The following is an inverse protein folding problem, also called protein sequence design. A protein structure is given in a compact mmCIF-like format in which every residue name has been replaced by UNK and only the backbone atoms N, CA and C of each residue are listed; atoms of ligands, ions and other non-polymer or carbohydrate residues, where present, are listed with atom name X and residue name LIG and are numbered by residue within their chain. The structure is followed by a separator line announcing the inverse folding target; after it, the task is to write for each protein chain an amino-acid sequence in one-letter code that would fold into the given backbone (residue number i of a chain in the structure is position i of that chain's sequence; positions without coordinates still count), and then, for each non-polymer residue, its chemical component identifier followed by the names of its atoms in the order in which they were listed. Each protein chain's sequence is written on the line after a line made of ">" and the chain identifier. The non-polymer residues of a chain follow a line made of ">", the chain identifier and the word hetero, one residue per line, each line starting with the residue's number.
data_IF_682093383136
#
_entry.id   IF_682093383136
#
_cell.length_a   1.000
_cell.length_b   1.000
_cell.length_c   1.000
_cell.angle_alpha   90.00
_cell.angle_beta   90.00
_cell.angle_gamma   90.00
#
_symmetry.space_group_name_H-M   'P 1'
#
loop_
_entity.id
_entity.type
_entity.pdbx_description
1 polymer ?
#
# COMPACT_ATOMS: atom_id res chain seq x y z
N UNK A 1 -1.26 38.75 -18.27
CA UNK A 1 -2.28 38.10 -19.17
C UNK A 1 -2.04 37.26 -19.04
N UNK A 2 -0.86 36.42 -19.02
CA UNK A 2 -0.35 34.62 -19.57
C UNK A 2 -1.28 33.65 -18.80
N UNK A 3 -0.96 34.04 -17.23
CA UNK A 3 -1.81 33.08 -16.20
C UNK A 3 -3.24 33.30 -16.43
N UNK A 4 -3.73 33.47 -16.77
CA UNK A 4 -5.71 33.61 -17.14
C UNK A 4 -5.67 32.65 -18.27
N UNK A 5 -4.95 32.78 -19.19
CA UNK A 5 -5.68 32.36 -20.35
C UNK A 5 -5.67 30.82 -20.17
N UNK A 6 -4.63 30.21 -19.46
CA UNK A 6 -4.02 28.54 -19.45
C UNK A 6 -5.29 28.18 -18.50
N UNK A 7 -5.61 28.92 -17.95
CA UNK A 7 -6.33 28.33 -16.95
C UNK A 7 -7.79 28.17 -17.37
N UNK A 8 -8.42 29.29 -17.77
CA UNK A 8 -9.67 28.83 -18.69
C UNK A 8 -9.45 28.03 -19.57
N UNK A 9 -8.61 27.63 -20.03
CA UNK A 9 -8.69 26.49 -21.21
C UNK A 9 -8.67 25.19 -20.67
N UNK A 10 -7.92 24.77 -19.34
CA UNK A 10 -8.25 24.14 -18.79
C UNK A 10 -9.97 23.27 -18.46
N UNK A 11 -10.53 24.41 -17.70
CA UNK A 11 -11.91 24.27 -17.40
C UNK A 11 -12.59 23.95 -18.53
N UNK A 12 -12.52 24.91 -19.81
CA UNK A 12 -13.13 24.71 -20.46
C UNK A 12 -13.45 23.39 -21.21
N UNK A 13 -12.59 22.71 -21.19
CA UNK A 13 -12.21 21.32 -22.02
C UNK A 13 -12.63 20.02 -20.88
N UNK A 14 -12.88 20.31 -19.74
CA UNK A 14 -13.30 19.20 -18.72
C UNK A 14 -14.87 18.13 -19.46
N UNK A 15 -15.09 18.28 -19.96
CA UNK A 15 -16.31 17.77 -20.96
C UNK A 15 -15.67 16.89 -22.05
N UNK A 16 -14.35 17.57 -22.63
CA UNK A 16 -14.00 16.78 -23.57
C UNK A 16 -12.87 15.47 -23.06
N UNK A 17 -12.57 16.02 -21.81
CA UNK A 17 -11.83 15.21 -20.98
C UNK A 17 -12.46 13.66 -20.24
N UNK A 18 -13.55 14.53 -20.18
CA UNK A 18 -15.27 13.06 -19.52
C UNK A 18 -14.83 12.22 -20.72
N UNK A 19 -15.12 12.79 -21.92
CA UNK A 19 -15.51 11.68 -22.90
C UNK A 19 -13.71 10.54 -23.00
N UNK A 20 -12.73 11.16 -23.39
CA UNK A 20 -12.05 10.79 -23.53
C UNK A 20 -11.30 9.51 -21.95
N UNK A 21 -11.57 10.37 -21.25
CA UNK A 21 -11.71 8.89 -20.07
C UNK A 21 -11.93 7.78 -19.43
N UNK A 22 -13.50 8.30 -20.03
CA UNK A 22 -14.53 7.46 -19.78
C UNK A 22 -14.95 6.67 -21.06
N UNK A 23 -13.93 6.26 -22.10
CA UNK A 23 -13.86 5.90 -23.68
C UNK A 23 -14.36 4.28 -23.36
N UNK A 24 -13.70 3.71 -22.54
CA UNK A 24 -13.21 2.37 -21.97
C UNK A 24 -11.91 1.85 -22.93
N UNK A 25 -11.52 2.84 -23.16
CA UNK A 25 -9.88 2.80 -24.45
C UNK A 25 -8.88 3.63 -23.98
N UNK A 26 -8.02 2.80 -22.63
CA UNK A 26 -6.98 3.71 -22.78
C UNK A 26 -5.54 4.38 -23.32
N UNK A 27 -5.89 4.22 -24.78
CA UNK A 27 -5.19 4.45 -26.13
C UNK A 27 -5.97 5.91 -26.22
N UNK A 28 -7.16 6.52 -26.13
CA UNK A 28 -7.63 7.58 -26.17
C UNK A 28 -7.28 8.74 -25.22
N UNK A 29 -7.00 7.96 -23.89
CA UNK A 29 -6.57 9.10 -23.09
C UNK A 29 -5.67 10.10 -23.16
N UNK A 30 -5.82 11.69 -22.71
CA UNK A 30 -4.15 12.40 -22.78
C UNK A 30 -3.33 11.71 -22.37
N UNK A 31 -2.25 12.09 -22.80
CA UNK A 31 -0.97 11.38 -22.58
C UNK A 31 -0.72 11.95 -21.25
N UNK A 32 0.34 11.22 -20.41
CA UNK A 32 0.88 11.79 -19.41
C UNK A 32 1.67 12.38 -19.16
N UNK A 33 1.77 13.57 -18.17
CA UNK A 33 3.25 14.02 -18.44
C UNK A 33 4.46 12.87 -17.57
N UNK A 34 4.95 12.58 -18.07
CA UNK A 34 6.12 11.69 -17.19
C UNK A 34 7.44 12.30 -16.80
N UNK A 35 7.95 12.29 -16.00
CA UNK A 35 9.63 12.60 -15.82
C UNK A 35 10.48 11.88 -16.47
N UNK A 36 11.75 12.85 -17.17
CA UNK A 36 12.70 12.38 -17.90
C UNK A 36 13.58 10.60 -17.70
N UNK A 37 13.19 10.75 -16.02
CA UNK A 37 13.65 9.82 -15.53
C UNK A 37 13.12 8.27 -15.56
N UNK A 38 11.89 8.34 -15.99
CA UNK A 38 10.60 7.13 -16.65
C UNK A 38 10.73 6.47 -17.74
N UNK A 39 11.12 4.97 -17.71
CA UNK A 39 11.40 4.48 -18.79
C UNK A 39 10.03 4.31 -19.42
N UNK A 40 9.75 5.16 -20.79
CA UNK A 40 8.72 5.01 -21.53
C UNK A 40 7.61 3.80 -21.96
N UNK A 41 8.98 3.18 -22.67
CA UNK A 41 9.41 1.31 -22.84
C UNK A 41 8.38 0.39 -21.81
N UNK A 42 8.75 0.81 -20.33
CA UNK A 42 8.06 -0.12 -19.41
C UNK A 42 7.10 0.31 -18.46
N UNK A 43 6.53 1.97 -18.93
CA UNK A 43 5.71 2.25 -18.01
C UNK A 43 4.26 1.67 -18.39
N UNK A 44 3.12 1.58 -17.42
CA UNK A 44 2.22 1.37 -17.54
C UNK A 44 1.17 2.20 -16.53
N UNK A 45 -0.02 2.69 -17.32
CA UNK A 45 -1.06 3.75 -17.17
C UNK A 45 -2.20 2.77 -15.84
N UNK A 46 -2.40 4.17 -15.31
CA UNK A 46 -3.45 3.03 -14.55
C UNK A 46 -4.83 2.85 -15.26
N UNK A 47 -5.53 1.55 -14.20
CA UNK A 47 -6.75 1.00 -15.26
C UNK A 47 -7.33 0.57 -13.69
N UNK A 48 -7.70 -0.55 -14.42
CA UNK A 48 -8.89 -2.12 -13.87
C UNK A 48 -7.94 -3.24 -13.40
N UNK A 49 -7.70 -2.94 -11.98
CA UNK A 49 -7.37 -4.25 -11.73
C UNK A 49 -7.38 -5.49 -12.32
N UNK A 50 -6.32 -6.32 -12.59
CA UNK A 50 -6.23 -7.43 -13.29
C UNK A 50 -6.70 -8.69 -12.71
N UNK A 51 -6.84 -9.73 -13.42
CA UNK A 51 -7.24 -10.88 -11.99
C UNK A 51 -6.02 -11.16 -11.69
N UNK A 52 -5.79 -11.52 -10.08
CA UNK A 52 -4.83 -11.78 -9.24
C UNK A 52 -4.35 -13.15 -9.86
N UNK A 53 -3.12 -13.42 -9.80
CA UNK A 53 -1.94 -14.54 -10.48
C UNK A 53 -1.49 -15.06 -9.00
N UNK A 54 -1.71 -16.35 -8.98
CA UNK A 54 -1.25 -17.65 -7.84
C UNK A 54 0.37 -17.92 -7.94
N UNK A 55 0.87 -18.17 -6.79
CA UNK A 55 2.50 -18.64 -7.35
C UNK A 55 2.66 -20.06 -7.85
N UNK A 56 3.46 -20.85 -8.74
CA UNK A 56 3.21 -22.13 -9.27
C UNK A 56 3.56 -23.16 -7.93
N UNK A 57 4.10 -22.81 -6.93
CA UNK A 57 4.08 -23.55 -5.64
C UNK A 57 3.45 -22.89 -4.86
N UNK A 58 2.66 -22.30 -5.13
CA UNK A 58 1.56 -22.06 -3.89
C UNK A 58 0.03 -21.82 -4.79
N UNK A 59 -0.10 -22.33 -5.52
CA UNK A 59 -1.68 -22.34 -6.20
C UNK A 59 -2.94 -22.41 -5.73
N UNK A 60 -3.63 -21.56 -6.35
CA UNK A 60 -4.98 -21.76 -5.49
C UNK A 60 -5.25 -22.94 -5.10
N UNK A 61 -6.53 -22.82 -3.97
CA UNK A 61 -7.49 -23.72 -3.36
C UNK A 61 -8.51 -23.17 -2.64
N UNK A 62 -9.67 -23.47 -3.09
CA UNK A 62 -10.87 -22.97 -1.77
C UNK A 62 -10.44 -23.69 -0.34
N UNK A 63 -9.76 -24.57 0.21
CA UNK A 63 -9.62 -24.84 1.17
C UNK A 63 -8.09 -24.58 1.61
N UNK A 64 -7.41 -24.01 1.19
CA UNK A 64 -6.10 -23.03 1.61
C UNK A 64 -6.33 -21.50 1.86
N UNK A 65 -7.74 -21.41 1.16
CA UNK A 65 -8.32 -19.87 1.34
C UNK A 65 -9.03 -19.80 2.52
N UNK A 66 -9.78 -21.21 3.12
CA UNK A 66 -10.29 -21.60 4.22
C UNK A 66 -9.46 -21.58 5.44
N UNK A 67 -8.54 -21.95 5.42
CA UNK A 67 -7.14 -22.58 6.46
C UNK A 67 -6.89 -21.14 6.46
N UNK A 68 -5.92 -20.62 5.49
CA UNK A 68 -5.51 -19.25 5.82
C UNK A 68 -6.42 -18.01 5.98
N UNK A 69 -7.42 -17.88 6.06
CA UNK A 69 -8.44 -17.33 6.83
C UNK A 69 -8.40 -17.54 7.93
N UNK A 70 -8.52 -18.87 8.63
CA UNK A 70 -8.65 -19.19 10.10
C UNK A 70 -7.72 -18.93 10.49
N UNK A 71 -6.48 -18.98 9.86
CA UNK A 71 -4.90 -18.91 10.91
C UNK A 71 -4.58 -17.50 11.23
N UNK A 72 -5.21 -16.52 9.81
CA UNK A 72 -5.35 -14.55 10.03
C UNK A 72 -5.88 -14.28 11.24
N UNK A 73 -7.12 -14.51 11.45
CA UNK A 73 -7.82 -14.85 12.43
C UNK A 73 -7.64 -15.18 14.03
N UNK A 74 -6.14 -15.95 14.10
CA UNK A 74 -6.25 -16.89 15.18
C UNK A 74 -5.21 -16.33 15.73
N UNK A 75 -5.88 -15.93 17.16
CA UNK A 75 -5.23 -15.51 18.06
C UNK A 75 -3.49 -16.26 18.68
N UNK A 76 -3.62 -17.50 18.78
CA UNK A 76 -2.99 -18.55 19.51
C UNK A 76 -1.68 -18.63 18.32
N UNK A 77 -1.84 -18.19 17.31
CA UNK A 77 -0.04 -17.96 16.70
C UNK A 77 0.86 -16.74 17.29
N UNK A 78 0.17 -15.70 18.05
CA UNK A 78 1.03 -15.18 19.19
C UNK A 78 1.54 -15.81 20.14
N UNK A 79 2.56 -15.21 20.67
CA UNK A 79 3.10 -16.11 22.61
C UNK A 79 1.52 -15.52 23.16
N UNK A 80 1.33 -14.69 23.27
CA UNK A 80 0.08 -14.30 24.79
C UNK A 80 -1.49 -15.05 23.85
N UNK A 81 -1.54 -15.58 22.83
CA UNK A 81 -3.31 -16.20 22.57
C UNK A 81 -4.09 -15.10 22.49
N UNK A 82 -3.33 -13.28 22.46
CA UNK A 82 -4.31 -12.53 22.17
C UNK A 82 -4.08 -11.87 20.62
N UNK A 83 -3.24 -11.63 20.04
CA UNK A 83 -2.57 -11.02 18.78
C UNK A 83 -3.06 -11.66 17.67
N UNK A 84 -4.01 -11.31 16.68
CA UNK A 84 -3.90 -12.26 15.57
C UNK A 84 -3.22 -11.48 14.14
N UNK A 85 -3.12 -11.56 12.51
CA UNK A 85 -3.17 -10.65 11.83
C UNK A 85 -3.80 -9.74 11.83
N UNK A 86 -5.62 -9.83 12.27
CA UNK A 86 -6.38 -9.08 12.25
C UNK A 86 -6.40 -8.28 12.94
N UNK A 87 -5.53 -8.47 14.22
CA UNK A 87 -5.17 -6.67 15.08
C UNK A 87 -5.15 -5.67 14.71
N UNK A 88 -4.45 -6.23 13.80
CA UNK A 88 -3.91 -5.25 13.24
C UNK A 88 -4.40 -5.08 11.33
N UNK A 89 -4.58 -5.78 10.79
CA UNK A 89 -5.35 -5.62 9.63
C UNK A 89 -6.80 -6.09 9.75
N UNK A 90 -7.72 -4.81 10.28
CA UNK A 90 -9.14 -5.20 10.73
C UNK A 90 -10.13 -5.43 9.24
N UNK A 91 -10.48 -5.64 8.59
CA UNK A 91 -11.33 -6.03 7.53
C UNK A 91 -12.51 -4.60 7.53
N UNK A 92 -12.92 -4.18 8.62
CA UNK A 92 -13.90 -3.25 8.88
C UNK A 92 -13.17 -2.13 8.88
N UNK A 93 -11.66 -1.69 8.96
CA UNK A 93 -11.14 -0.86 8.72
C UNK A 93 -10.31 -0.42 7.53
N UNK A 94 -10.80 -1.10 6.54
CA UNK A 94 -10.06 -1.54 5.33
C UNK A 94 -9.10 -2.11 5.45
N UNK A 95 -8.62 -3.12 6.28
CA UNK A 95 -8.03 -4.35 6.50
C UNK A 95 -6.29 -3.88 6.64
N UNK A 96 -6.29 -2.26 7.96
CA UNK A 96 -5.45 -1.37 8.90
C UNK A 96 -6.18 -1.46 10.50
N UNK A 97 -5.24 -0.93 10.69
CA UNK A 97 -5.87 -0.27 11.96
C UNK A 97 -6.33 0.95 12.56
N UNK A 98 -6.29 1.66 10.82
CA UNK A 98 -6.06 3.11 11.38
C UNK A 98 -5.54 3.83 12.25
N UNK A 99 -4.12 3.65 13.14
CA UNK A 99 -3.54 4.12 13.91
C UNK A 99 -2.06 4.42 13.49
N UNK A 100 -1.42 5.56 13.98
CA UNK A 100 -0.60 5.83 13.69
C UNK A 100 0.56 4.51 13.70
N UNK A 101 0.62 3.64 14.79
CA UNK A 101 1.67 2.56 15.12
C UNK A 101 0.50 1.28 15.44
N UNK A 102 0.74 0.27 15.13
CA UNK A 102 0.08 -0.66 15.64
C UNK A 102 0.36 -1.30 16.99
N UNK A 103 -0.63 -1.21 17.75
CA UNK A 103 -0.23 -2.28 19.06
C UNK A 103 -0.38 -3.62 18.78
N UNK A 104 1.21 -4.49 19.78
CA UNK A 104 1.65 -6.06 19.42
C UNK A 104 1.64 -6.32 21.19
N UNK A 105 2.18 -7.29 21.36
CA UNK A 105 2.76 -8.18 22.24
C UNK A 105 2.99 -7.11 23.75
N UNK A 106 2.67 -6.73 24.69
CA UNK A 106 2.65 -6.08 25.52
C UNK A 106 1.94 -4.66 25.34
N UNK A 107 1.59 -4.34 24.79
CA UNK A 107 0.87 -3.19 23.93
C UNK A 107 1.91 -2.52 23.79
N UNK A 108 3.14 -3.32 23.28
CA UNK A 108 4.51 -2.17 22.79
C UNK A 108 3.87 -1.64 21.06
N UNK A 109 4.31 -1.04 20.89
CA UNK A 109 4.12 -0.28 19.63
C UNK A 109 5.01 -0.57 18.34
N UNK A 110 4.34 -0.68 17.15
CA UNK A 110 5.53 -0.72 16.11
C UNK A 110 6.37 0.16 15.35
N UNK A 111 7.12 -0.26 14.78
CA UNK A 111 8.04 0.88 14.76
C UNK A 111 7.74 1.36 13.28
N UNK A 112 6.84 1.13 12.30
CA UNK A 112 5.52 1.90 10.99
C UNK A 112 4.37 1.85 11.10
N UNK A 113 3.47 2.72 10.27
CA UNK A 113 2.25 2.45 10.44
C UNK A 113 1.75 1.22 9.59
N UNK A 114 0.87 -0.19 9.73
CA UNK A 114 0.27 -0.46 9.40
C UNK A 114 -0.18 -0.39 7.94
N UNK A 115 0.41 -1.05 6.99
CA UNK A 115 -0.38 -1.03 5.80
C UNK A 115 -2.10 -1.59 5.41
N UNK A 116 -2.58 -1.54 4.45
CA UNK A 116 -3.86 -2.21 4.48
C UNK A 116 -3.04 -3.62 3.44
N UNK A 117 -3.90 -4.37 3.77
CA UNK A 117 -3.71 -5.50 2.67
C UNK A 117 -4.48 -5.51 1.79
N UNK A 118 -5.31 -4.94 1.22
CA UNK A 118 -6.39 -5.03 0.51
C UNK A 118 -5.30 -4.94 -0.85
N UNK A 119 -5.67 -5.52 -2.13
CA UNK A 119 -4.67 -5.46 -3.21
C UNK A 119 -3.18 -6.18 -2.93
N UNK A 120 -2.66 -6.57 -1.59
CA UNK A 120 -1.73 -7.15 -1.22
C UNK A 120 -0.83 -8.32 -2.52
N UNK A 121 -1.64 -8.74 -2.84
CA UNK A 121 -1.34 -9.96 -4.03
C UNK A 121 -0.77 -9.26 -5.43
N UNK A 122 -0.63 -8.05 -5.64
CA UNK A 122 0.13 -6.88 -6.54
C UNK A 122 1.48 -6.53 -6.20
N UNK A 123 1.78 -6.89 -4.99
CA UNK A 123 2.75 -6.17 -4.41
C UNK A 123 3.95 -6.76 -4.86
N UNK A 124 4.95 -6.14 -5.62
CA UNK A 124 5.89 -7.15 -5.39
C UNK A 124 7.28 -7.49 -4.67
N UNK A 125 6.77 -6.80 -3.68
CA UNK A 125 7.69 -6.68 -2.15
C UNK A 125 6.75 -6.69 -0.96
N UNK A 126 7.05 -6.82 0.27
CA UNK A 126 6.28 -6.50 1.11
C UNK A 126 6.54 -5.30 2.18
N UNK A 127 6.11 -4.95 3.35
CA UNK A 127 6.56 -3.85 4.12
C UNK A 127 6.83 -2.80 2.68
N UNK A 128 7.29 -1.73 4.12
CA UNK A 128 7.82 0.03 3.62
C UNK A 128 8.91 -0.39 3.16
N UNK A 129 9.76 -1.09 3.75
CA UNK A 129 11.09 -1.06 3.40
C UNK A 129 11.82 -2.33 2.06
N UNK A 130 10.95 -3.22 1.72
CA UNK A 130 10.85 -4.38 0.51
C UNK A 130 11.56 -5.68 1.49
N UNK A 131 11.54 -5.76 2.59
CA UNK A 131 12.70 -6.94 3.11
C UNK A 131 11.33 -7.86 3.10
N UNK A 132 10.51 -8.43 2.46
CA UNK A 132 9.96 -9.59 2.61
C UNK A 132 9.50 -9.65 0.69
N UNK A 133 9.84 -10.79 0.02
CA UNK A 133 9.83 -10.83 -0.78
C UNK A 133 8.51 -11.60 -1.89
N UNK A 134 7.90 -12.20 -1.06
CA UNK A 134 6.73 -12.49 -1.82
C UNK A 134 5.59 -12.45 -0.36
N UNK A 135 4.51 -12.72 -0.22
CA UNK A 135 3.34 -12.95 0.83
C UNK A 135 3.56 -14.21 1.77
N UNK A 136 3.85 -15.21 1.14
CA UNK A 136 4.48 -16.24 2.14
C UNK A 136 5.70 -16.23 2.51
N UNK A 137 6.29 -15.10 2.06
CA UNK A 137 8.07 -14.65 3.39
C UNK A 137 7.63 -13.43 4.35
N UNK A 138 6.70 -12.90 3.68
CA UNK A 138 6.09 -11.87 4.74
C UNK A 138 5.30 -12.31 5.99
N UNK A 139 4.41 -13.70 5.86
CA UNK A 139 3.39 -14.21 7.14
C UNK A 139 4.52 -14.64 8.09
N UNK A 140 5.58 -15.00 7.90
CA UNK A 140 6.70 -15.21 9.18
C UNK A 140 6.94 -14.28 10.22
N UNK A 141 7.28 -12.84 9.27
CA UNK A 141 7.74 -12.03 10.30
C UNK A 141 7.35 -11.23 11.20
N UNK A 142 5.43 -11.06 11.31
CA UNK A 142 4.92 -10.80 12.17
C UNK A 142 4.67 -11.86 13.62
N UNK A 143 4.61 -12.85 12.95
CA UNK A 143 4.72 -13.86 13.95
C UNK A 143 6.04 -14.26 14.97
N UNK A 144 6.86 -13.54 14.45
CA UNK A 144 8.41 -13.68 15.41
C UNK A 144 8.44 -12.07 15.64
N UNK A 145 8.06 -11.13 15.20
CA UNK A 145 8.56 -9.85 15.83
C UNK A 145 8.31 -9.38 17.43
N UNK A 146 8.92 -9.34 18.11
CA UNK A 146 8.61 -9.11 19.35
C UNK A 146 7.75 -7.46 19.44
N UNK A 147 7.82 -7.04 18.80
CA UNK A 147 6.99 -5.53 19.14
C UNK A 147 5.18 -6.26 18.53
N UNK A 148 5.41 -7.36 17.06
CA UNK A 148 4.16 -7.53 16.84
C UNK A 148 3.50 -8.63 17.95
N UNK A 149 3.48 -9.87 17.62
CA UNK A 149 3.03 -11.60 18.02
C UNK A 149 4.25 -12.20 19.17
N UNK A 150 5.79 -11.61 19.09
CA UNK A 150 6.53 -12.17 19.90
C UNK A 150 6.52 -13.58 20.02
N UNK A 151 6.08 -14.74 18.58
CA UNK A 151 6.31 -15.72 19.26
C UNK A 151 7.37 -16.82 18.35
N UNK A 152 8.44 -17.90 18.93
CA UNK A 152 9.02 -18.43 17.83
C UNK A 152 7.74 -19.56 17.15
N UNK A 153 8.58 -19.24 15.82
CA UNK A 153 8.10 -19.69 14.53
C UNK A 153 7.65 -21.10 15.00
N UNK A 154 8.43 -22.23 15.71
CA UNK A 154 8.55 -23.51 15.94
C UNK A 154 7.32 -23.69 16.68
N UNK A 155 7.24 -22.90 17.89
CA UNK A 155 6.32 -23.04 18.76
C UNK A 155 5.30 -22.51 18.35
N UNK A 156 4.76 -21.65 17.31
CA UNK A 156 3.75 -21.33 16.53
C UNK A 156 2.91 -22.58 16.12
N UNK A 157 4.10 -23.33 15.00
CA UNK A 157 3.69 -24.64 14.56
C UNK A 157 3.16 -25.50 15.39
N UNK A 158 3.97 -25.70 16.43
CA UNK A 158 3.74 -26.59 17.78
C UNK A 158 2.13 -26.06 18.22
N UNK A 159 1.86 -25.42 18.66
CA UNK A 159 0.67 -24.79 19.20
C UNK A 159 -0.62 -25.02 17.93
N UNK A 160 -0.43 -25.07 17.16
CA UNK A 160 -1.57 -25.19 15.72
C UNK A 160 -1.55 -26.12 15.41
N UNK A 161 -0.28 -27.61 15.39
CA UNK A 161 -0.23 -28.69 15.24
C UNK A 161 -1.07 -29.83 16.68
N UNK A 162 -1.23 -28.83 17.72
CA UNK A 162 -1.95 -29.64 19.19
C UNK A 162 -3.26 -29.25 19.22
N UNK A 163 -3.57 -28.66 17.95
CA UNK A 163 -5.06 -28.23 17.95
C UNK A 163 -5.47 -29.30 16.62
N UNK A 164 -6.79 -30.47 17.62
CA UNK A 164 -7.29 -31.35 16.75
C UNK A 164 -8.11 -30.95 15.44
N UNK A 165 -8.87 -29.73 15.76
CA UNK A 165 -9.58 -29.15 14.20
C UNK A 165 -9.02 -28.62 13.47
N UNK A 166 -7.48 -28.34 13.60
CA UNK A 166 -6.86 -27.68 12.37
C UNK A 166 -6.21 -29.09 11.35
N UNK A 167 -6.14 -30.35 12.09
CA UNK A 167 -6.06 -31.57 11.29
C UNK A 167 -6.98 -31.56 9.59
N UNK A 168 -8.22 -31.91 10.38
CA UNK A 168 -8.53 -32.08 8.79
C UNK A 168 -8.62 -30.33 7.61
N UNK A 169 -8.69 -29.04 7.95
CA UNK A 169 -8.09 -27.94 7.32
C UNK A 169 -6.81 -28.27 6.83
N UNK A 170 -5.65 -28.56 7.26
CA UNK A 170 -4.38 -28.78 6.34
C UNK A 170 -4.27 -30.07 5.49
N UNK A 171 -5.55 -31.34 6.22
CA UNK A 171 -5.79 -32.26 5.23
C UNK A 171 -6.56 -31.74 3.95
N UNK A 172 -7.53 -31.16 3.93
CA UNK A 172 -7.91 -30.62 2.49
C UNK A 172 -7.25 -29.22 1.95
N UNK A 173 -6.53 -28.72 2.81
CA UNK A 173 -5.35 -27.72 2.08
C UNK A 173 -4.55 -28.14 1.19
N UNK A 174 -3.15 -29.26 2.02
CA UNK A 174 -2.57 -29.81 1.33
C UNK A 174 -2.24 -31.48 0.73
N UNK A 175 -3.74 -32.30 1.56
CA UNK A 175 -3.83 -33.34 0.73
C UNK A 175 -2.80 -34.83 2.35
N UNK A 176 -2.48 -33.94 3.48
CA UNK A 176 -2.46 -34.63 4.72
C UNK A 176 -2.49 -33.27 5.75
N UNK A 177 -2.73 -34.10 6.71
CA UNK A 177 -2.89 -32.88 8.51
C UNK A 177 -1.36 -32.56 8.88
N UNK A 178 -0.21 -32.77 8.37
CA UNK A 178 0.73 -32.26 8.87
C UNK A 178 1.04 -30.70 8.82
N UNK A 179 1.12 -30.60 10.08
CA UNK A 179 1.61 -28.70 9.92
C UNK A 179 3.18 -28.52 9.87
N UNK A 180 3.20 -27.29 9.22
CA UNK A 180 4.31 -26.89 9.29
C UNK A 180 4.55 -25.38 9.03
N UNK A 181 5.58 -24.48 8.99
CA UNK A 181 5.88 -22.94 9.11
C UNK A 181 5.84 -22.88 7.64
N UNK A 182 5.83 -23.20 7.09
CA UNK A 182 5.56 -23.46 5.23
C UNK A 182 4.20 -23.79 5.02
N UNK A 183 3.43 -24.85 5.60
CA UNK A 183 2.00 -24.75 4.71
C UNK A 183 1.33 -23.33 5.71
N UNK A 184 1.66 -22.84 7.02
CA UNK A 184 0.99 -21.71 7.65
C UNK A 184 1.23 -20.70 6.58
N UNK A 185 1.98 -20.16 6.32
CA UNK A 185 2.89 -19.05 5.37
C UNK A 185 1.91 -19.08 4.16
N UNK A 186 2.02 -20.14 3.16
CA UNK A 186 1.14 -20.57 1.95
C UNK A 186 -0.22 -20.37 2.29
N UNK A 187 -1.02 -21.07 3.35
CA UNK A 187 -2.36 -20.92 3.30
C UNK A 187 -2.64 -19.47 3.83
N UNK A 188 -1.87 -18.61 4.75
CA UNK A 188 -2.33 -17.36 4.95
C UNK A 188 -1.97 -16.16 3.80
N UNK A 189 -1.00 -16.88 3.15
CA UNK A 189 -0.58 -15.67 2.00
C UNK A 189 -1.90 -16.02 0.83
N UNK A 190 -2.29 -17.40 0.29
CA UNK A 190 -3.33 -18.21 -0.58
C UNK A 190 -4.46 -16.76 0.18
N UNK A 191 -4.86 -16.80 1.18
CA UNK A 191 -6.63 -16.12 1.63
C UNK A 191 -5.83 -14.62 1.43
N UNK A 192 -5.02 -14.01 1.85
CA UNK A 192 -4.26 -12.38 1.47
C UNK A 192 -4.62 -12.17 -0.08
N UNK A 193 -4.16 -13.19 -1.07
CA UNK A 193 -4.86 -12.90 -2.14
C UNK A 193 -5.81 -12.28 -2.84
N UNK A 194 -6.77 -13.46 -2.23
CA UNK A 194 -8.08 -13.06 -2.08
C UNK A 194 -8.63 -11.61 -1.73
N UNK A 195 -8.09 -11.15 -0.85
CA UNK A 195 -8.51 -9.89 -0.54
C UNK A 195 -8.13 -9.00 -1.51
N UNK A 196 -8.93 -8.64 -2.61
CA UNK A 196 -9.39 -7.56 -3.12
C UNK A 196 -10.09 -6.47 -3.08
N UNK A 197 -9.79 -5.14 -3.49
CA UNK A 197 -10.83 -4.43 -3.68
C UNK A 197 -12.12 -4.73 -4.72
N UNK A 198 -12.70 -4.28 -4.82
CA UNK A 198 -13.99 -4.68 -5.28
C UNK A 198 -14.06 -3.62 -6.69
N UNK A 199 -14.78 -2.79 -7.74
CA UNK A 199 -14.93 -1.90 -8.80
C UNK A 199 -15.19 -0.85 -7.92
N UNK A 200 -14.24 0.21 -7.22
CA UNK A 200 -14.38 1.64 -7.76
C UNK A 200 -15.12 2.94 -8.26
N UNK A 201 -15.51 3.50 -7.67
CA UNK A 201 -15.98 4.38 -8.55
C UNK A 201 -15.31 5.02 -9.85
N UNK A 202 -13.79 5.22 -9.59
CA UNK A 202 -12.92 5.34 -10.98
C UNK A 202 -12.84 3.93 -12.04
N UNK A 203 -12.77 2.89 -11.41
CA UNK A 203 -13.17 1.51 -12.12
C UNK A 203 -13.76 1.84 -13.35
N UNK A 204 -15.56 2.18 -12.82
CA UNK A 204 -16.76 2.22 -13.15
C UNK A 204 -16.74 3.28 -14.27
N UNK A 205 -15.38 4.69 -14.32
CA UNK A 205 -15.51 5.75 -14.56
C UNK A 205 -15.05 5.31 -15.98
N UNK A 206 -13.67 4.77 -15.65
CA UNK A 206 -12.96 4.71 -16.89
C UNK A 206 -13.11 3.39 -17.62
N UNK A 207 -14.28 2.53 -17.48
CA UNK A 207 -14.95 1.26 -17.79
C UNK A 207 -16.04 1.82 -18.68
N UNK A 208 -16.60 2.97 -19.12
CA UNK A 208 -17.99 3.44 -20.00
C UNK A 208 -18.97 4.42 -19.25
N UNK A 209 -19.23 4.26 -18.01
CA UNK A 209 -19.66 4.95 -16.99
C UNK A 209 -19.51 6.43 -16.98
N UNK A 210 -19.81 7.62 -17.77
CA UNK A 210 -19.25 8.48 -17.80
C UNK A 210 -19.56 9.57 -16.62
N UNK A 211 -20.93 8.86 -16.30
CA UNK A 211 -21.97 9.58 -15.44
C UNK A 211 -21.28 9.91 -13.78
N UNK A 212 -20.18 8.81 -13.51
CA UNK A 212 -19.77 8.44 -12.40
C UNK A 212 -18.84 9.41 -11.93
N UNK A 213 -17.92 10.31 -12.82
CA UNK A 213 -17.37 11.16 -11.98
C UNK A 213 -18.10 12.69 -12.24
N UNK A 214 -17.63 13.61 -11.12
CA UNK A 214 -18.35 15.14 -11.19
C UNK A 214 -17.14 16.12 -11.92
N UNK A 215 -17.11 16.81 -12.18
CA UNK A 215 -16.10 17.70 -13.44
C UNK A 215 -14.90 17.59 -12.48
N UNK A 216 -14.86 18.22 -11.06
CA UNK A 216 -13.58 18.15 -9.82
C UNK A 216 -13.24 16.61 -10.17
N UNK A 217 -14.12 15.82 -10.25
CA UNK A 217 -13.05 14.51 -9.91
C UNK A 217 -12.43 14.07 -11.49
N UNK A 218 -13.01 14.42 -12.64
CA UNK A 218 -12.00 14.48 -14.01
C UNK A 218 -11.09 15.43 -13.91
N UNK A 219 -11.10 16.42 -13.42
CA UNK A 219 -9.97 17.53 -13.44
C UNK A 219 -8.54 16.94 -12.62
N UNK A 220 -9.26 16.15 -11.20
CA UNK A 220 -8.45 15.49 -10.28
C UNK A 220 -7.69 14.25 -11.07
N UNK A 221 -8.19 13.29 -11.69
CA UNK A 221 -7.51 12.24 -12.04
C UNK A 221 -6.68 12.93 -13.74
N UNK A 222 -7.00 14.05 -13.98
CA UNK A 222 -5.83 14.86 -15.60
C UNK A 222 -5.17 15.14 -14.77
N UNK A 223 -4.99 16.12 -13.62
CA UNK A 223 -3.92 16.75 -12.61
C UNK A 223 -2.98 15.57 -12.22
N UNK A 224 -4.02 14.58 -11.62
CA UNK A 224 -2.92 13.03 -11.00
C UNK A 224 -1.72 12.91 -12.23
N UNK A 225 -2.39 12.73 -13.52
CA UNK A 225 -1.72 12.16 -14.89
C UNK A 225 -0.67 13.26 -15.27
N UNK A 226 -1.03 14.61 -15.29
CA UNK A 226 -0.07 15.84 -15.41
C UNK A 226 0.40 16.39 -14.86
N UNK A 227 -0.05 17.37 -14.72
CA UNK A 227 0.57 18.89 -13.65
C UNK A 227 1.25 18.17 -12.44
N UNK A 228 0.58 17.40 -11.60
CA UNK A 228 0.76 16.97 -10.35
C UNK A 228 2.11 15.82 -10.59
N UNK A 229 1.92 15.11 -11.44
CA UNK A 229 2.99 14.39 -11.70
C UNK A 229 2.74 13.08 -10.75
N UNK A 230 1.86 12.67 -10.11
CA UNK A 230 1.60 11.49 -9.38
C UNK A 230 1.79 9.92 -10.02
N UNK A 231 1.45 9.91 -10.87
CA UNK A 231 1.25 9.01 -11.77
C UNK A 231 3.45 8.51 -12.23
N UNK A 232 4.04 9.52 -11.76
CA UNK A 232 5.26 8.97 -12.19
C UNK A 232 5.57 7.87 -11.14
N UNK A 233 5.32 7.77 -10.19
CA UNK A 233 5.25 6.71 -8.72
C UNK A 233 4.30 5.68 -8.91
N UNK A 234 2.94 6.56 -8.56
CA UNK A 234 1.66 5.82 -8.25
C UNK A 234 1.07 5.77 -9.56
N UNK A 235 1.68 4.71 -10.56
CA UNK A 235 1.21 4.23 -11.79
C UNK A 235 0.72 2.62 -11.23
N UNK A 236 0.42 1.91 -13.22
CA UNK A 236 0.05 0.72 -13.51
C UNK A 236 -1.45 0.41 -12.48
N UNK A 237 -2.25 -0.25 -12.88
CA UNK A 237 -3.65 -0.64 -12.45
C UNK A 237 -3.79 -1.00 -11.35
N UNK A 238 -2.18 -1.71 -10.34
CA UNK A 238 -2.57 -1.04 -8.71
C UNK A 238 -1.84 0.33 -7.85
N UNK A 239 -1.80 1.41 -8.68
CA UNK A 239 -1.33 2.61 -8.33
C UNK A 239 -0.16 2.63 -7.68
N UNK A 240 0.98 1.76 -8.35
CA UNK A 240 1.94 2.10 -7.24
C UNK A 240 3.69 1.44 -8.24
N UNK A 241 4.22 2.21 -9.08
CA UNK A 241 5.61 1.60 -9.44
C UNK A 241 6.26 0.45 -8.54
N UNK A 242 5.73 -0.24 -7.69
CA UNK A 242 6.23 -1.07 -6.64
C UNK A 242 7.80 -1.01 -6.42
N UNK A 243 8.05 0.38 -6.53
CA UNK A 243 9.44 0.81 -6.59
C UNK A 243 9.90 1.45 -5.00
N UNK A 244 11.46 1.86 -4.65
CA UNK A 244 11.47 2.60 -3.98
C UNK A 244 12.06 4.19 -3.85
N UNK A 245 11.42 5.12 -3.25
CA UNK A 245 11.74 6.35 -3.06
C UNK A 245 11.88 7.72 -2.00
N UNK A 246 12.90 8.05 -1.72
CA UNK A 246 12.98 8.92 -0.76
C UNK A 246 12.05 10.14 -0.94
N UNK A 247 10.75 9.67 0.22
CA UNK A 247 10.03 11.16 0.11
C UNK A 247 10.48 12.33 1.04
N UNK A 248 11.32 12.62 1.59
CA UNK A 248 11.67 13.31 2.70
C UNK A 248 11.34 12.77 4.23
N UNK A 249 10.50 12.05 4.21
CA UNK A 249 10.38 11.23 5.75
C UNK A 249 10.84 10.53 6.79
N UNK A 250 12.59 11.21 6.56
CA UNK A 250 13.77 9.77 7.49
C UNK A 250 13.67 10.02 8.62
N UNK A 251 12.62 11.34 9.39
CA UNK A 251 13.08 12.04 10.69
C UNK A 251 14.73 12.22 10.61
N UNK A 252 15.82 12.43 9.56
CA UNK A 252 16.89 12.09 9.59
C UNK A 252 17.43 13.19 11.04
N UNK A 253 18.62 12.42 12.16
CA UNK A 253 18.99 12.83 13.20
C UNK A 253 18.11 13.01 14.36
N UNK A 254 16.63 12.79 14.28
CA UNK A 254 16.26 12.86 15.52
C UNK A 254 15.61 11.17 16.40
N UNK A 255 14.98 11.32 17.18
CA UNK A 255 14.73 9.96 17.54
C UNK A 255 13.99 8.75 17.00
N UNK A 256 13.10 9.57 16.56
CA UNK A 256 11.92 8.51 14.87
C UNK A 256 12.92 8.60 13.77
N UNK A 257 14.13 8.48 13.48
CA UNK A 257 14.77 8.51 12.54
C UNK A 257 14.78 6.98 12.24
N UNK A 258 14.12 7.03 10.71
CA UNK A 258 14.02 5.51 9.86
C UNK A 258 14.55 5.80 8.55
N UNK A 259 15.88 4.88 8.17
CA UNK A 259 16.50 4.90 6.65
C UNK A 259 16.02 3.74 5.49
N UNK A 260 14.73 3.16 6.09
CA UNK A 260 13.78 2.83 5.25
C UNK A 260 14.66 1.46 4.51
N UNK A 261 14.65 1.35 3.30
CA UNK A 261 15.10 0.43 2.47
C UNK A 261 16.71 0.01 2.88
N UNK A 262 17.45 1.05 2.86
CA UNK A 262 19.19 1.37 3.86
C UNK A 262 18.88 -0.13 4.93
N UNK A 263 17.90 -0.34 5.69
CA UNK A 263 18.10 -0.94 6.63
C UNK A 263 17.88 -2.78 6.38
N UNK A 264 17.91 -2.61 5.24
CA UNK A 264 17.90 -3.89 4.55
C UNK A 264 18.81 -4.58 3.51
N UNK A 265 19.26 -3.36 2.46
CA UNK A 265 19.94 -3.57 1.34
C UNK A 265 21.78 -3.08 2.06
N UNK A 266 21.81 -2.38 3.16
CA UNK A 266 22.97 -1.58 2.93
C UNK A 266 23.56 -1.08 2.00
N UNK A 267 23.52 -0.33 1.20
CA UNK A 267 23.37 0.57 0.07
C UNK A 267 23.13 1.77 0.42
N UNK A 268 24.34 2.74 0.26
CA UNK A 268 23.99 4.05 0.69
C UNK A 268 23.04 5.00 0.04
N UNK A 269 22.59 4.24 -1.52
CA UNK A 269 21.94 4.79 -2.23
C UNK A 269 20.36 4.95 -1.95
N UNK A 270 19.72 4.20 -1.16
CA UNK A 270 19.06 3.50 -0.25
C UNK A 270 18.63 4.32 0.60
N UNK A 271 19.10 4.83 1.40
CA UNK A 271 19.12 5.76 2.37
C UNK A 271 17.46 6.59 2.39
N UNK A 272 16.98 6.21 3.45
CA UNK A 272 15.15 6.98 3.45
C UNK A 272 14.13 6.56 2.15
N UNK A 273 14.64 5.36 1.87
CA UNK A 273 13.42 5.49 0.47
C UNK A 273 12.54 4.09 1.23
N UNK A 274 11.18 4.55 0.60
CA UNK A 274 10.44 3.53 0.73
C UNK A 274 9.70 2.94 -0.28
N UNK A 275 8.53 2.05 -0.14
CA UNK A 275 8.79 1.66 -1.36
C UNK A 275 6.96 2.29 -1.14
N UNK A 276 7.10 2.72 -2.86
CA UNK A 276 5.22 2.81 -3.14
C UNK A 276 4.59 1.95 -2.86
N UNK A 277 3.44 2.61 -1.54
CA UNK A 277 2.20 2.11 -1.20
C UNK A 277 1.24 2.30 -2.54
N UNK A 278 0.52 1.54 -2.91
CA UNK A 278 -1.15 2.01 -3.50
C UNK A 278 -1.67 2.81 -2.81
N UNK A 279 -2.12 3.62 -3.79
CA UNK A 279 -3.06 4.64 -3.07
C UNK A 279 -4.96 4.10 -3.68
N UNK A 280 -5.39 2.92 -3.73
CA UNK A 280 -6.55 2.47 -4.18
C UNK A 280 -6.65 2.00 -2.40
N UNK A 281 -8.43 2.27 -2.27
CA UNK A 281 -8.70 2.49 -1.02
C UNK A 281 -7.87 3.69 -0.17
N UNK A 282 -7.19 4.26 -0.44
CA UNK A 282 -6.43 5.62 0.21
C UNK A 282 -7.64 6.52 1.36
N UNK A 283 -8.67 6.69 0.66
CA UNK A 283 -9.49 7.70 1.84
C UNK A 283 -9.78 7.05 3.16
N UNK A 284 -9.73 5.25 3.27
CA UNK A 284 -9.75 4.65 3.80
C UNK A 284 -8.82 4.02 4.88
N UNK A 285 -7.46 4.55 4.61
CA UNK A 285 -6.61 3.76 5.25
C UNK A 285 -5.11 4.34 5.65
N UNK A 286 -6.02 5.84 6.37
CA UNK A 286 -5.20 6.88 7.07
C UNK A 286 -5.39 6.39 8.43
N UNK A 287 -4.13 6.67 9.50
CA UNK A 287 -3.28 7.58 8.68
C UNK A 287 -2.02 7.66 7.90
N UNK A 288 -1.18 8.15 7.31
CA UNK A 288 -0.36 7.76 5.69
C UNK A 288 1.02 7.96 6.60
N UNK A 289 1.75 7.74 5.04
CA UNK A 289 2.75 7.33 5.29
C UNK A 289 3.75 5.93 6.06
N UNK A 290 4.79 5.57 6.26
CA UNK A 290 5.54 5.04 6.90
C UNK A 290 5.15 4.99 8.32
N UNK A 291 5.89 6.34 8.67
CA UNK A 291 5.66 6.58 9.82
C UNK A 291 4.03 7.22 10.87
N UNK A 292 3.04 7.17 9.58
CA UNK A 292 1.33 7.88 10.09
C UNK A 292 1.80 8.83 10.35
N UNK A 293 2.18 10.18 10.07
CA UNK A 293 2.49 11.27 10.45
C UNK A 293 1.08 11.97 9.50
N UNK A 294 0.38 11.89 8.78
CA UNK A 294 -0.35 12.26 8.04
C UNK A 294 -2.10 12.28 8.58
N UNK A 295 -2.79 12.71 8.99
CA UNK A 295 -3.91 12.47 9.49
C UNK A 295 -4.71 12.58 8.42
N UNK A 296 -4.75 13.69 7.18
CA UNK A 296 -5.66 14.16 6.06
C UNK A 296 -4.93 13.58 5.19
N UNK A 297 -6.02 13.65 3.58
CA UNK A 297 -5.36 13.31 2.63
C UNK A 297 -4.57 15.16 2.27
N UNK A 298 -5.43 16.05 2.74
CA UNK A 298 -4.71 17.29 1.81
C UNK A 298 -3.47 17.55 2.34
N UNK A 299 -2.78 17.22 3.66
CA UNK A 299 -2.09 17.49 4.33
C UNK A 299 -0.64 16.64 3.70
N UNK A 300 -1.01 15.63 3.07
CA UNK A 300 -0.23 14.53 2.06
C UNK A 300 -0.52 15.73 0.81
N UNK A 301 -1.29 16.00 0.14
CA UNK A 301 -1.48 17.03 -0.84
C UNK A 301 -0.84 17.78 -0.91
N UNK A 302 -0.45 18.79 0.04
CA UNK A 302 0.28 19.85 0.27
C UNK A 302 1.53 19.69 0.80
N UNK A 303 1.96 18.54 1.02
CA UNK A 303 3.57 18.06 1.37
C UNK A 303 4.10 18.18 0.16
N UNK A 304 3.51 16.68 -0.93
CA UNK A 304 4.36 16.91 -2.31
C UNK A 304 4.24 18.32 -3.49
N UNK A 305 3.09 19.24 -2.92
CA UNK A 305 3.08 20.17 -3.54
C UNK A 305 4.01 21.33 -2.87
N UNK A 306 4.54 21.37 -1.22
CA UNK A 306 5.75 22.14 -1.19
C UNK A 306 7.04 21.46 -2.11
N UNK A 307 6.87 20.26 -2.87
CA UNK A 307 8.15 19.56 -2.94
C UNK A 307 8.62 18.62 -1.97
N UNK A 308 8.14 17.79 -1.08
CA UNK A 308 8.74 17.11 -0.25
C UNK A 308 9.52 17.47 1.08
N UNK A 309 9.36 18.58 1.61
CA UNK A 309 10.70 19.29 1.90
C UNK A 309 10.89 18.65 3.65
N UNK A 310 12.47 18.34 3.65
CA UNK A 310 12.93 17.57 3.55
C UNK A 310 14.20 18.65 5.27
N UNK A 311 13.99 18.33 6.34
CA UNK A 311 14.86 19.25 7.23
C UNK A 311 16.24 18.68 7.56
N UNK A 312 17.01 18.88 6.88
CA UNK A 312 18.42 18.46 6.74
C UNK A 312 19.05 19.26 8.04
N UNK A 313 19.64 18.68 9.14
CA UNK A 313 20.00 19.36 10.10
C UNK A 313 21.75 19.65 10.02
N UNK A 314 22.44 20.89 9.96
CA UNK A 314 23.51 20.75 9.25
C UNK A 314 24.77 21.04 10.58
N UNK A 315 24.08 20.53 11.51
CA UNK A 315 25.42 20.06 12.61
C UNK A 315 25.73 18.48 11.85
N UNK A 316 25.10 17.94 11.10
CA UNK A 316 25.97 16.42 10.60
C UNK A 316 26.57 16.96 8.97
N UNK A 317 26.72 18.06 8.69
CA UNK A 317 27.63 17.94 7.63
C UNK A 317 28.81 17.76 8.10
N UNK A 318 30.01 17.05 7.53
CA UNK A 318 31.14 16.67 7.60
C UNK A 318 31.40 15.85 8.96
N UNK A 319 30.60 15.30 9.40
CA UNK A 319 30.65 14.20 10.44
C UNK A 319 30.80 13.25 9.76
N UNK A 320 30.91 12.10 10.78
CA UNK A 320 30.77 10.43 10.33
C UNK A 320 29.32 10.10 9.64
N UNK A 321 28.27 11.23 10.20
CA UNK A 321 26.90 10.83 9.48
C UNK A 321 26.57 11.35 8.78
N UNK A 322 27.55 12.55 8.06
CA UNK A 322 27.64 13.15 6.63
C UNK A 322 26.89 12.46 5.30
N UNK A 323 27.35 11.04 5.24
CA UNK A 323 27.32 9.80 4.23
C UNK A 323 25.97 9.80 4.15
N UNK A 324 25.49 9.46 5.71
CA UNK A 324 24.17 8.92 5.92
C UNK A 324 22.82 10.00 5.45
N UNK A 325 23.07 11.34 5.14
CA UNK A 325 22.22 12.12 5.14
C UNK A 325 20.90 11.69 3.51
N UNK A 326 20.10 11.78 3.89
CA UNK A 326 19.28 11.33 2.94
C UNK A 326 18.87 12.44 1.56
N UNK A 327 19.26 11.78 0.39
CA UNK A 327 19.25 12.36 -0.83
C UNK A 327 17.83 12.24 -0.86
N UNK A 328 16.73 13.24 -1.47
CA UNK A 328 15.62 13.91 -2.19
C UNK A 328 15.53 12.81 -3.14
N UNK A 329 14.03 12.38 -3.25
CA UNK A 329 13.64 12.24 -5.08
C UNK A 329 14.04 12.46 -5.85
N UNK A 330 14.57 12.48 -7.19
CA UNK A 330 14.42 13.43 -7.78
C UNK A 330 13.13 14.09 -8.46
N UNK A 331 12.23 13.40 -8.19
CA UNK A 331 10.73 13.50 -8.48
C UNK A 331 10.19 14.39 -7.50
N UNK A 332 11.06 14.69 -6.10
CA UNK A 332 10.29 15.57 -5.78
C UNK A 332 10.59 16.96 -6.15
N UNK A 333 9.61 17.89 -6.31
CA UNK A 333 9.63 19.43 -6.44
C UNK A 333 8.57 20.18 -6.16
N UNK A 334 8.47 21.23 -6.10
CA UNK A 334 7.19 22.16 -6.38
C UNK A 334 6.07 22.19 -7.41
N UNK A 335 4.86 21.65 -6.73
CA UNK A 335 3.80 21.31 -8.07
C UNK A 335 3.04 22.82 -8.61
N UNK A 336 3.40 24.00 -7.43
CA UNK A 336 2.44 25.20 -8.20
C UNK A 336 0.65 24.93 -7.87
N UNK A 337 0.33 23.62 -7.57
CA UNK A 337 -1.12 23.37 -7.07
C UNK A 337 -1.75 24.92 -6.72
N UNK A 338 -2.87 25.34 -6.84
CA UNK A 338 -3.85 25.73 -6.23
C UNK A 338 -4.89 25.42 -5.52
N UNK A 339 -5.57 26.20 -5.11
CA UNK A 339 -6.54 25.20 -3.44
C UNK A 339 -7.51 24.38 -5.08
N UNK A 340 -7.86 25.24 -5.41
CA UNK A 340 -9.05 24.28 -6.35
C UNK A 340 -8.40 23.06 -7.01
N UNK A 341 -7.13 23.10 -7.68
CA UNK A 341 -6.20 22.08 -8.11
C UNK A 341 -5.85 20.70 -7.28
N UNK A 342 -5.22 21.11 -5.54
CA UNK A 342 -5.06 20.57 -4.43
C UNK A 342 -7.04 19.75 -4.36
N UNK A 343 -8.13 20.39 -4.49
CA UNK A 343 -9.29 19.92 -3.80
C UNK A 343 -9.66 18.78 -5.26
N UNK A 344 -9.31 19.02 -6.12
CA UNK A 344 -9.87 18.45 -7.43
C UNK A 344 -8.77 17.02 -7.35
N UNK A 345 -7.98 16.93 -7.17
CA UNK A 345 -7.03 15.37 -6.64
C UNK A 345 -7.28 14.99 -5.38
N UNK A 346 -7.84 15.46 -4.57
CA UNK A 346 -8.15 14.84 -3.54
C UNK A 346 -9.64 14.03 -3.75
N UNK A 347 -10.46 14.47 -4.54
CA UNK A 347 -11.83 14.40 -5.12
C UNK A 347 -11.77 13.24 -5.82
N UNK A 348 -10.58 13.07 -6.91
CA UNK A 348 -10.09 12.21 -7.44
C UNK A 348 -9.65 10.64 -6.68
N UNK A 349 -8.55 11.02 -5.97
CA UNK A 349 -7.86 10.22 -4.58
C UNK A 349 -9.47 9.53 -4.08
N UNK A 350 -10.49 10.29 -3.78
CA UNK A 350 -11.67 9.46 -2.96
C UNK A 350 -11.94 8.39 -3.54
N UNK A 351 -11.93 8.58 -5.29
CA UNK A 351 -12.73 7.68 -6.27
C UNK A 351 -12.42 6.41 -6.20
N UNK A 352 -11.10 6.41 -5.95
CA UNK A 352 -10.52 5.36 -5.73
C UNK A 352 -10.91 4.25 -4.71
N UNK A 353 -11.69 4.74 -3.42
CA UNK A 353 -11.91 3.98 -2.52
C UNK A 353 -13.48 3.24 -2.60
N UNK A 354 -13.90 2.28 -2.11
CA UNK A 354 -15.04 1.66 -1.62
C UNK A 354 -15.91 1.58 -0.58
N UNK A 355 -16.89 1.48 -0.44
CA UNK A 355 -17.73 0.76 0.62
C UNK A 355 -17.13 0.10 1.10
N UNK A 356 -16.95 -0.17 3.26
CA UNK A 356 -17.00 -1.56 3.59
C UNK A 356 -17.36 -2.42 3.67
N UNK A 357 -17.33 -3.67 2.92
CA UNK A 357 -17.62 -4.68 3.04
C UNK A 357 -17.54 -5.61 4.61
N UNK A 358 -18.75 -6.07 5.10
CA UNK A 358 -18.68 -7.17 6.24
C UNK A 358 -18.20 -8.37 5.58
N UNK A 359 -17.10 -9.21 6.40
CA UNK A 359 -16.56 -10.12 6.46
C UNK A 359 -17.30 -11.22 7.22
N UNK A 360 -18.15 -12.43 7.34
CA UNK A 360 -17.72 -13.10 7.83
C UNK A 360 -16.53 -13.92 8.72
N UNK A 361 -16.51 -13.52 9.75
CA UNK A 361 -15.34 -14.35 10.62
C UNK A 361 -15.39 -15.58 10.25
N UNK A 362 -14.00 -16.12 10.92
CA UNK A 362 -14.09 -17.88 10.72
C UNK A 362 -14.34 -18.44 11.66
N UNK A 363 -14.67 -19.84 11.79
CA UNK A 363 -14.87 -20.27 13.30
C UNK A 363 -13.95 -21.04 14.02
N UNK A 364 -12.99 -20.52 15.29
CA UNK A 364 -12.04 -21.21 15.28
C UNK A 364 -11.67 -22.49 15.75
N UNK A 365 -10.36 -23.33 15.54
CA UNK A 365 -10.66 -24.81 15.81
C UNK A 365 -10.77 -25.29 16.82
N UNK A 366 -11.13 -25.91 17.72
CA UNK A 366 -10.80 -26.98 19.40
C UNK A 366 -9.81 -27.85 18.78
#
# INVERSE_FOLDING_TARGET
>A
MSCKESKEETYTNIENLRVLYSSGDATAWPKPTLDSLIDKRTFIDIGVLPEITFPKDNTYSKEKVALGKTLFFDPRLSVSGQIACASCHNPELAWTDNTTRSFGHDRQTGGRNSMTILNSGYAHTLFWDGRASSLEDQARFPIGDPLEMNEQLNIAVDKISEIEGYKPLFEGAFGNDSVSLKRIQYAIATFERTIKSPKSKFDKFISGKSDKFTDEEVLGLHLFRTKAQCINCHNTPYFSDNKFHNDGQTLFGTKNEDFGRYNVTKNIDDIGKFRTPTIREVSRTGPWMHNGHFPSLLDIVEFYNLGNPAVIQKKYLGTARDSLIPKPSPFSRKLHLDKTELNALIAFMETLSTPTRRILLPELPK
#
